data_IF_680550430205
#
_entry.id   IF_680550430205
#
_cell.length_a   1.000
_cell.length_b   1.000
_cell.length_c   1.000
_cell.angle_alpha   90.00
_cell.angle_beta   90.00
_cell.angle_gamma   90.00
#
_symmetry.space_group_name_H-M   'P 1'
#
loop_
_entity.id
_entity.type
_entity.pdbx_description
1 polymer ?
#
# COMPACT_ATOMS: atom_id res chain seq x y z
N UNK A 1 -8.26 17.73 -24.20
CA UNK A 1 -9.28 16.76 -23.76
C UNK A 1 -8.83 17.28 -21.96
N UNK A 2 -9.54 18.31 -21.80
CA UNK A 2 -9.00 18.71 -20.34
C UNK A 2 -10.64 19.82 -19.73
N UNK A 3 -11.30 18.88 -18.96
CA UNK A 3 -12.56 19.25 -19.33
C UNK A 3 -13.26 18.36 -17.87
N UNK A 4 -12.93 18.06 -17.36
CA UNK A 4 -13.61 16.83 -15.92
C UNK A 4 -12.56 17.60 -15.03
N UNK A 5 -12.41 18.62 -14.19
CA UNK A 5 -11.33 19.85 -13.75
C UNK A 5 -11.91 20.36 -12.56
N UNK A 6 -13.28 20.41 -12.15
CA UNK A 6 -13.58 21.14 -11.44
C UNK A 6 -14.56 20.27 -10.23
N UNK A 7 -13.97 20.17 -9.47
CA UNK A 7 -14.97 19.75 -7.96
C UNK A 7 -13.98 17.60 -7.75
N UNK A 8 -12.37 17.69 -7.16
CA UNK A 8 -12.01 17.08 -6.70
C UNK A 8 -12.05 17.85 -5.11
N UNK A 9 -12.73 16.72 -4.17
CA UNK A 9 -12.28 16.96 -2.88
C UNK A 9 -10.45 17.20 -2.55
N UNK A 10 -10.46 18.27 -1.88
CA UNK A 10 -9.39 18.39 -1.46
C UNK A 10 -8.61 17.46 -1.04
N UNK A 11 -8.68 16.33 -0.60
CA UNK A 11 -7.68 15.39 -0.21
C UNK A 11 -7.55 14.37 -1.37
N UNK A 12 -8.39 14.49 -2.46
CA UNK A 12 -8.36 13.55 -3.84
C UNK A 12 -6.84 14.27 -4.80
N UNK A 13 -6.37 13.58 -5.14
CA UNK A 13 -4.86 13.55 -5.84
C UNK A 13 -5.09 12.84 -7.41
N UNK A 14 -5.18 13.09 -8.67
CA UNK A 14 -5.18 12.67 -10.29
C UNK A 14 -4.00 11.87 -10.15
N UNK A 15 -4.09 10.95 -11.26
CA UNK A 15 -3.05 10.08 -11.37
C UNK A 15 -3.09 9.85 -12.76
N UNK A 16 -2.22 9.95 -13.58
CA UNK A 16 -2.24 9.80 -14.74
C UNK A 16 -1.70 8.20 -14.87
N UNK A 17 -2.43 7.20 -15.78
CA UNK A 17 -1.79 5.93 -15.67
C UNK A 17 -1.90 5.47 -17.33
N UNK A 18 -1.08 4.81 -17.61
CA UNK A 18 -1.36 4.38 -19.16
C UNK A 18 -2.67 3.73 -19.25
N UNK A 19 -3.14 4.00 -20.29
CA UNK A 19 -4.69 3.51 -20.80
C UNK A 19 -4.62 2.03 -20.67
N UNK A 20 -3.81 1.00 -21.28
CA UNK A 20 -3.61 -0.16 -20.99
C UNK A 20 -3.54 -1.09 -19.82
N UNK A 21 -3.04 -0.25 -18.66
CA UNK A 21 -2.74 -0.36 -17.47
C UNK A 21 -3.95 -0.10 -16.76
N UNK A 22 -5.28 1.02 -17.16
CA UNK A 22 -6.14 1.42 -16.38
C UNK A 22 -7.26 0.38 -16.71
N UNK A 23 -6.93 -0.27 -18.09
CA UNK A 23 -8.01 -1.19 -18.46
C UNK A 23 -7.67 -2.18 -17.71
N UNK A 24 -6.74 -3.09 -17.90
CA UNK A 24 -6.29 -4.11 -17.04
C UNK A 24 -6.66 -4.37 -15.80
N UNK A 25 -6.65 -2.89 -15.08
CA UNK A 25 -7.38 -3.13 -13.21
C UNK A 25 -8.78 -2.96 -13.25
N UNK A 26 -9.09 -2.13 -14.67
CA UNK A 26 -10.98 -2.65 -14.47
C UNK A 26 -11.58 -3.79 -14.61
N UNK A 27 -10.53 -4.49 -15.21
CA UNK A 27 -11.30 -6.21 -16.05
C UNK A 27 -10.95 -6.97 -14.62
N UNK A 28 -9.75 -6.41 -13.85
CA UNK A 28 -9.55 -7.47 -12.52
C UNK A 28 -10.44 -6.83 -11.53
N UNK A 29 -10.93 -5.37 -11.34
CA UNK A 29 -11.90 -5.17 -9.78
C UNK A 29 -13.44 -5.85 -10.51
N UNK A 30 -13.50 -5.95 -11.90
CA UNK A 30 -14.88 -6.39 -12.09
C UNK A 30 -15.38 -8.13 -11.06
N UNK A 31 -14.36 -8.63 -10.94
CA UNK A 31 -14.41 -10.03 -10.29
C UNK A 31 -14.27 -9.72 -8.61
N UNK A 32 -14.26 -8.86 -8.36
CA UNK A 32 -13.92 -7.84 -6.51
C UNK A 32 -14.78 -7.05 -6.35
N UNK A 33 -15.29 -6.96 -5.02
CA UNK A 33 -15.96 -6.01 -4.02
C UNK A 33 -15.72 -4.31 -4.16
N UNK A 34 -14.69 -4.42 -5.10
CA UNK A 34 -14.37 -2.34 -5.41
C UNK A 34 -15.02 -2.20 -6.23
N UNK A 35 -15.61 -0.79 -5.58
CA UNK A 35 -16.77 -0.25 -6.55
C UNK A 35 -16.12 0.92 -7.39
N UNK A 36 -14.70 1.10 -7.56
CA UNK A 36 -14.58 1.82 -8.22
C UNK A 36 -12.78 1.60 -8.41
N UNK A 37 -11.87 1.96 -9.73
CA UNK A 37 -10.37 1.85 -9.52
C UNK A 37 -9.67 2.96 -8.59
N UNK A 38 -9.68 3.75 -8.21
CA UNK A 38 -9.40 4.57 -7.61
C UNK A 38 -9.55 3.90 -5.96
N UNK A 39 -10.46 3.35 -5.59
CA UNK A 39 -10.79 2.26 -4.51
C UNK A 39 -10.20 1.36 -4.12
N UNK A 40 -9.59 0.95 -5.74
CA UNK A 40 -8.83 -0.74 -5.68
C UNK A 40 -7.28 -0.07 -5.77
N UNK A 41 -6.87 1.37 -6.36
CA UNK A 41 -5.62 2.05 -6.43
C UNK A 41 -5.08 2.39 -4.54
N UNK A 42 -6.32 3.06 -4.17
CA UNK A 42 -5.89 3.44 -3.14
C UNK A 42 -5.48 2.20 -2.35
N UNK A 43 -6.38 1.51 -1.69
CA UNK A 43 -5.92 -0.17 -1.34
C UNK A 43 -4.71 -0.49 -1.59
N UNK A 44 -4.00 -0.96 -2.84
CA UNK A 44 -3.11 -1.04 -3.19
C UNK A 44 -2.00 -0.46 -2.96
N UNK A 45 -2.49 0.69 -3.01
CA UNK A 45 -1.08 1.90 -2.35
C UNK A 45 -1.39 1.59 -0.61
N UNK A 46 -1.95 2.06 -0.31
CA UNK A 46 -1.67 1.72 1.60
C UNK A 46 -1.67 -0.05 1.50
N UNK A 47 -1.26 -0.95 0.85
CA UNK A 47 -0.84 -1.94 1.67
C UNK A 47 0.42 -2.02 0.87
N UNK A 48 1.36 -1.88 -0.38
CA UNK A 48 2.36 -1.40 -0.70
C UNK A 48 3.45 -0.83 0.40
N UNK A 49 2.39 0.36 1.21
CA UNK A 49 3.36 1.41 1.85
C UNK A 49 3.44 0.91 3.33
N UNK A 50 2.34 -0.05 3.63
CA UNK A 50 2.16 -1.01 4.85
C UNK A 50 3.51 -1.59 5.29
N UNK A 51 3.24 -2.09 4.07
CA UNK A 51 4.53 -3.62 3.72
C UNK A 51 6.01 -3.36 3.87
N UNK A 52 6.57 -1.84 3.36
CA UNK A 52 7.62 -0.99 3.24
C UNK A 52 7.81 -0.66 4.72
N UNK A 53 6.64 0.24 5.31
CA UNK A 53 6.38 0.96 6.77
C UNK A 53 7.15 -0.32 7.49
N UNK A 54 6.63 -2.15 7.73
CA UNK A 54 6.52 -2.76 8.51
C UNK A 54 8.09 -3.27 8.04
N UNK A 55 8.81 -3.36 6.71
CA UNK A 55 9.81 -4.30 6.72
C UNK A 55 11.02 -3.42 7.05
N UNK A 56 10.96 -1.90 7.20
CA UNK A 56 11.71 -0.72 7.70
C UNK A 56 11.22 -0.45 9.35
N UNK A 57 10.32 -0.65 9.95
CA UNK A 57 10.02 -0.67 11.52
C UNK A 57 10.95 -2.44 11.72
N UNK A 58 10.74 -3.32 11.06
CA UNK A 58 11.94 -4.37 11.66
C UNK A 58 13.05 -4.38 10.63
N UNK A 59 13.57 -3.21 10.46
CA UNK A 59 15.03 -2.96 10.67
C UNK A 59 15.73 -4.22 11.65
N UNK A 60 17.09 -4.54 11.48
CA UNK A 60 17.83 -5.45 12.02
C UNK A 60 18.19 -4.93 13.55
N UNK A 61 18.21 -4.18 13.91
CA UNK A 61 17.97 -2.82 15.18
C UNK A 61 17.06 -3.76 16.11
N UNK A 62 15.49 -4.00 15.52
CA UNK A 62 14.81 -4.82 16.83
C UNK A 62 15.27 -6.13 16.37
N UNK A 63 15.80 -6.84 15.07
CA UNK A 63 15.57 -8.12 15.70
C UNK A 63 17.23 -8.23 16.26
N UNK A 64 18.27 -7.80 16.53
CA UNK A 64 19.08 -7.55 17.58
C UNK A 64 18.45 -7.78 18.88
N UNK A 65 17.96 -6.25 19.38
CA UNK A 65 17.16 -6.31 20.33
C UNK A 65 16.20 -7.28 21.17
N UNK A 66 15.61 -7.69 20.09
CA UNK A 66 15.14 -8.85 20.29
C UNK A 66 15.42 -10.01 20.47
N UNK A 67 16.33 -10.38 20.09
CA UNK A 67 17.48 -11.80 20.44
C UNK A 67 18.28 -11.22 21.41
N UNK A 68 18.76 -10.50 21.88
CA UNK A 68 19.41 -9.55 23.41
C UNK A 68 18.45 -9.80 24.52
N UNK A 69 16.92 -9.40 24.34
CA UNK A 69 16.09 -9.87 25.04
C UNK A 69 15.48 -10.98 25.56
N UNK A 70 15.48 -12.08 24.82
CA UNK A 70 15.17 -13.24 24.87
C UNK A 70 16.33 -13.93 25.06
N UNK A 71 17.85 -13.98 24.90
CA UNK A 71 19.15 -14.27 25.71
C UNK A 71 18.74 -14.06 27.02
N UNK A 72 18.70 -12.62 27.31
CA UNK A 72 18.41 -12.20 29.05
C UNK A 72 17.62 -12.85 29.91
N UNK A 73 16.31 -13.65 28.72
CA UNK A 73 15.74 -14.44 29.72
C UNK A 73 15.79 -15.82 29.54
N UNK A 74 16.68 -16.26 29.08
CA UNK A 74 17.13 -17.24 29.16
C UNK A 74 16.45 -18.35 28.20
N UNK A 75 16.15 -17.84 27.18
CA UNK A 75 15.09 -18.81 26.02
C UNK A 75 16.18 -19.12 25.01
N UNK A 76 17.47 -18.83 24.62
CA UNK A 76 18.42 -19.20 23.79
C UNK A 76 19.84 -19.30 24.67
N UNK A 77 20.32 -20.63 24.71
CA UNK A 77 21.35 -20.72 25.15
C UNK A 77 22.66 -20.43 24.18
#
# INVERSE_FOLDING_TARGET
MISVFKELDKEKTIISIPALLAENVRNKIEKTDFVSVSDFTTYLLRQMLAETVKKEKITEKDEQKIKNRLKALGYFE
#
